data_IF_536086185853
#
_entry.id   IF_536086185853
#
_cell.length_a   1.000
_cell.length_b   1.000
_cell.length_c   1.000
_cell.angle_alpha   90.00
_cell.angle_beta   90.00
_cell.angle_gamma   90.00
#
_symmetry.space_group_name_H-M   'P 1'
#
loop_
_entity.id
_entity.type
_entity.pdbx_description
1 polymer ?
#
# COMPACT_ATOMS: atom_id res chain seq x y z
N UNK A 1 16.01 -2.89 9.75
CA UNK A 1 14.52 -2.78 10.65
C UNK A 1 13.84 -3.82 10.38
N UNK A 2 12.98 -3.84 9.28
CA UNK A 2 12.00 -5.11 9.06
C UNK A 2 11.79 -6.18 9.64
N UNK A 3 13.49 -6.55 9.41
CA UNK A 3 13.17 -8.60 9.50
C UNK A 3 13.71 -8.54 11.16
N UNK A 4 14.30 -7.61 11.54
CA UNK A 4 14.26 -7.48 13.57
C UNK A 4 12.25 -7.20 14.04
N UNK A 5 11.79 -6.13 13.36
CA UNK A 5 10.48 -6.12 13.77
C UNK A 5 9.87 -7.11 13.70
N UNK A 6 9.23 -8.03 12.61
CA UNK A 6 8.76 -9.38 12.20
C UNK A 6 9.45 -10.07 12.98
N UNK A 7 10.91 -10.58 13.40
CA UNK A 7 11.14 -11.73 14.11
C UNK A 7 10.53 -11.55 15.72
N UNK A 8 9.88 -9.82 16.34
CA UNK A 8 9.54 -10.02 17.32
C UNK A 8 8.02 -9.94 17.44
N UNK A 9 7.28 -10.47 16.15
CA UNK A 9 5.77 -11.05 15.92
C UNK A 9 5.35 -9.91 15.40
N UNK A 10 5.54 -8.72 15.03
CA UNK A 10 4.84 -7.36 14.44
C UNK A 10 4.71 -7.66 13.01
N UNK A 11 3.73 -7.02 12.86
CA UNK A 11 3.13 -7.12 11.32
C UNK A 11 3.63 -5.62 10.53
N UNK A 12 4.25 -6.12 9.47
CA UNK A 12 4.69 -5.05 8.49
C UNK A 12 3.93 -5.39 6.67
N UNK A 13 2.60 -4.89 6.57
CA UNK A 13 2.11 -4.71 5.54
C UNK A 13 1.51 -3.61 4.78
N UNK A 14 1.51 -3.95 3.31
CA UNK A 14 1.51 -2.54 2.37
C UNK A 14 0.55 -3.43 1.21
N UNK A 15 -0.62 -2.56 1.12
CA UNK A 15 -1.41 -2.37 -0.67
C UNK A 15 -0.84 -1.25 -0.93
N UNK A 16 0.12 -1.39 -2.36
CA UNK A 16 0.19 -0.57 -3.72
C UNK A 16 -0.60 -0.55 -4.51
N UNK A 17 -1.82 0.71 -4.90
CA UNK A 17 -2.32 1.01 -5.97
C UNK A 17 -1.72 1.23 -7.03
N UNK A 18 -0.86 0.68 -7.92
CA UNK A 18 -0.62 1.04 -9.27
C UNK A 18 -1.37 0.97 -10.55
N UNK A 19 -0.97 1.60 -11.52
CA UNK A 19 -1.67 1.74 -12.42
C UNK A 19 -1.23 0.51 -13.83
N UNK A 20 -2.49 0.19 -14.48
CA UNK A 20 -1.79 -0.82 -15.55
C UNK A 20 -2.23 -0.76 -16.92
N UNK A 21 -0.61 -0.66 -17.86
CA UNK A 21 0.28 -1.32 -17.63
C UNK A 21 0.98 -0.62 -16.31
N UNK A 22 1.79 -1.04 -15.93
CA UNK A 22 2.86 -0.01 -14.85
C UNK A 22 3.91 0.63 -15.72
N UNK A 23 4.11 1.83 -15.24
CA UNK A 23 5.30 2.52 -15.02
C UNK A 23 6.60 2.05 -14.44
N UNK A 24 7.72 2.65 -15.25
CA UNK A 24 9.00 2.07 -14.52
C UNK A 24 9.21 1.95 -13.12
N UNK A 25 8.84 3.76 -12.82
CA UNK A 25 8.78 3.23 -11.51
C UNK A 25 8.10 2.03 -10.65
N UNK A 26 7.09 2.16 -11.32
CA UNK A 26 6.10 0.64 -10.62
C UNK A 26 6.71 -0.39 -10.78
N UNK A 27 7.43 -1.06 -11.85
CA UNK A 27 8.30 -2.31 -12.42
C UNK A 27 9.22 -2.29 -11.35
N UNK A 28 10.25 -0.96 -10.60
CA UNK A 28 11.03 -1.65 -10.30
C UNK A 28 10.41 -1.34 -8.84
N UNK A 29 9.62 -0.91 -8.14
CA UNK A 29 9.01 -0.90 -7.06
C UNK A 29 8.77 -2.66 -7.02
N UNK A 30 8.20 -3.23 -7.46
CA UNK A 30 7.73 -4.73 -7.91
C UNK A 30 9.22 -5.34 -7.51
N UNK A 31 10.08 -5.15 -8.65
CA UNK A 31 11.46 -5.26 -8.48
C UNK A 31 12.02 -5.98 -6.81
N UNK A 32 12.13 -4.62 -6.55
CA UNK A 32 13.11 -4.09 -5.49
C UNK A 32 12.06 -5.19 -4.14
N UNK A 33 10.38 -4.90 -4.07
CA UNK A 33 9.82 -5.62 -3.29
C UNK A 33 10.15 -6.81 -2.68
N UNK A 34 10.91 -7.89 -3.58
CA UNK A 34 11.33 -9.19 -3.43
C UNK A 34 12.11 -9.03 -1.89
N UNK A 35 12.97 -7.87 -1.60
CA UNK A 35 14.38 -7.85 -0.71
C UNK A 35 13.45 -7.33 1.06
N UNK A 36 12.22 -7.38 0.66
CA UNK A 36 11.50 -6.65 1.85
C UNK A 36 10.70 -7.52 2.33
N UNK A 37 10.23 -8.40 1.23
CA UNK A 37 9.05 -9.33 1.37
C UNK A 37 9.86 -11.04 1.95
N UNK A 38 11.30 -10.78 1.29
CA UNK A 38 12.13 -11.47 1.89
C UNK A 38 12.65 -11.49 3.47
N UNK A 39 12.13 -10.27 4.13
CA UNK A 39 12.68 -10.16 5.28
C UNK A 39 11.00 -9.92 6.38
N UNK A 40 10.18 -10.15 5.82
CA UNK A 40 8.94 -10.43 6.51
C UNK A 40 7.82 -9.54 6.62
N UNK A 41 7.97 -7.99 5.24
CA UNK A 41 7.19 -7.67 5.08
C UNK A 41 5.63 -8.22 4.05
N UNK A 42 4.95 -8.30 4.27
CA UNK A 42 3.53 -8.58 3.39
C UNK A 42 3.38 -7.34 2.26
N UNK A 43 3.37 -7.38 1.35
CA UNK A 43 3.33 -6.43 -0.08
C UNK A 43 2.66 -7.27 -1.10
N UNK A 44 1.45 -6.49 -1.57
CA UNK A 44 0.50 -7.00 -2.01
C UNK A 44 0.04 -5.54 -3.17
N UNK A 45 -0.51 -6.02 -4.39
CA UNK A 45 -0.52 -5.07 -5.39
C UNK A 45 -2.14 -5.14 -5.79
N UNK A 46 -2.43 -3.85 -6.13
CA UNK A 46 -3.94 -3.43 -6.69
C UNK A 46 -4.16 -2.69 -7.83
N UNK A 47 -4.52 -3.60 -8.65
CA UNK A 47 -4.73 -2.34 -10.17
C UNK A 47 -5.46 -0.74 -9.41
N UNK A 48 -5.63 0.13 -9.93
CA UNK A 48 -5.87 1.45 -9.68
C UNK A 48 -7.63 1.36 -10.37
N UNK A 49 -7.77 0.75 -11.49
CA UNK A 49 -9.57 0.63 -11.73
C UNK A 49 -10.05 0.07 -11.11
N UNK A 50 -9.63 -1.28 -10.23
CA UNK A 50 -10.22 -2.12 -9.11
C UNK A 50 -10.17 -1.14 -8.11
N UNK A 51 -9.41 -0.81 -7.56
CA UNK A 51 -9.37 -0.07 -6.49
C UNK A 51 -10.37 1.26 -6.31
N UNK A 52 -10.57 2.01 -7.84
CA UNK A 52 -12.27 2.72 -7.73
C UNK A 52 -13.09 2.01 -7.82
N UNK A 53 -13.17 0.37 -8.71
CA UNK A 53 -14.31 -0.24 -8.51
C UNK A 53 -14.94 -0.62 -6.76
N UNK A 54 -13.70 -0.83 -6.11
CA UNK A 54 -14.53 -1.16 -4.58
C UNK A 54 -14.60 0.16 -3.77
N UNK A 55 -14.62 1.73 -4.63
CA UNK A 55 -14.60 2.94 -3.86
C UNK A 55 -13.46 3.33 -2.47
N UNK A 56 -12.16 2.35 -3.12
CA UNK A 56 -10.91 2.98 -2.22
C UNK A 56 -10.56 4.85 -2.00
N UNK A 57 -10.00 4.77 -1.33
CA UNK A 57 -9.10 6.67 -1.56
C UNK A 57 -8.25 6.37 -2.18
N UNK A 58 -8.21 7.61 -3.12
CA UNK A 58 -7.37 8.15 -4.18
C UNK A 58 -5.69 8.88 -3.15
N UNK A 59 -6.00 9.01 -2.31
CA UNK A 59 -5.06 9.41 -0.97
C UNK A 59 -4.03 8.08 -0.43
N UNK A 60 -2.49 8.51 -0.17
CA UNK A 60 -1.82 7.42 0.62
C UNK A 60 -1.94 7.52 2.01
N UNK A 61 -1.86 6.86 3.00
CA UNK A 61 -2.16 6.80 4.39
C UNK A 61 -1.17 5.47 5.15
N UNK A 62 -0.46 5.94 6.17
CA UNK A 62 -0.85 4.80 7.27
C UNK A 62 -1.35 4.56 8.28
N UNK A 63 -1.21 3.16 8.69
CA UNK A 63 -1.93 3.00 10.05
C UNK A 63 -1.49 2.40 11.09
N UNK A 64 -1.27 2.51 11.97
CA UNK A 64 -1.02 2.04 13.21
C UNK A 64 -1.42 1.20 13.98
N UNK A 65 -0.97 0.22 14.67
CA UNK A 65 -2.32 -0.83 15.58
C UNK A 65 -4.13 -0.06 15.63
N UNK A 66 -4.29 -0.09 14.01
CA UNK A 66 -5.35 0.20 14.25
C UNK A 66 -6.06 1.69 14.36
N UNK A 67 -5.11 2.27 15.17
CA UNK A 67 -5.30 3.46 15.85
C UNK A 67 -4.97 4.59 15.62
N UNK A 68 -4.12 4.89 14.71
CA UNK A 68 -3.08 6.02 14.61
C UNK A 68 -3.01 5.77 13.01
N UNK A 69 -3.34 7.13 12.68
CA UNK A 69 -3.26 7.44 10.98
C UNK A 69 -2.70 8.73 10.49
N UNK A 70 -1.58 8.31 9.30
CA UNK A 70 -1.09 9.07 8.91
C UNK A 70 -1.41 9.68 7.41
N UNK A 71 -2.03 10.61 7.22
CA UNK A 71 -2.70 11.12 5.92
C UNK A 71 -1.13 11.19 4.95
N UNK A 72 -1.00 11.45 3.91
CA UNK A 72 0.13 12.35 3.22
C UNK A 72 -0.55 12.68 2.16
N UNK A 73 -0.47 14.23 2.38
CA UNK A 73 -1.21 15.08 1.23
C UNK A 73 0.28 15.36 0.23
N UNK A 74 -0.15 15.13 -1.23
CA UNK A 74 0.49 15.32 -1.94
C UNK A 74 -0.19 16.71 -3.10
N UNK A 75 0.36 16.79 -3.54
CA UNK A 75 0.09 18.48 -4.76
C UNK A 75 -0.23 17.94 -5.82
N UNK A 76 -1.10 18.56 -6.80
CA UNK A 76 -1.60 18.04 -8.03
C UNK A 76 -0.66 18.49 -8.96
N UNK A 77 -0.15 19.05 -8.82
CA UNK A 77 0.76 19.48 -9.71
C UNK A 77 2.21 18.76 -9.96
N UNK A 78 2.58 18.11 -9.32
CA UNK A 78 4.03 17.20 -9.29
C UNK A 78 4.18 16.07 -7.85
N UNK A 79 3.06 15.70 -7.96
CA UNK A 79 2.94 14.70 -6.65
C UNK A 79 4.06 15.11 -5.89
N UNK A 80 4.05 16.49 -5.27
CA UNK A 80 5.11 16.44 -4.24
C UNK A 80 4.21 16.32 -2.48
N UNK A 81 4.86 15.91 -1.91
CA UNK A 81 4.51 15.45 -0.58
C UNK A 81 4.87 17.12 0.11
N UNK A 82 3.36 17.89 -0.02
CA UNK A 82 3.26 19.18 1.06
C UNK A 82 3.46 18.72 2.37
N UNK A 83 2.28 17.90 2.92
CA UNK A 83 1.75 17.92 4.67
C UNK A 83 1.54 16.31 4.95
N UNK A 84 2.07 15.87 6.25
CA UNK A 84 1.93 14.53 6.82
C UNK A 84 1.10 15.32 8.16
N UNK A 85 -0.51 14.43 7.89
CA UNK A 85 -1.23 14.98 8.98
C UNK A 85 -1.46 13.46 9.99
N UNK A 86 -0.71 13.56 11.14
CA UNK A 86 -1.04 12.27 12.17
C UNK A 86 -2.71 12.54 13.10
N UNK A 87 -3.65 11.69 12.62
CA UNK A 87 -4.96 11.31 13.00
C UNK A 87 -5.01 10.59 14.34
N UNK A 88 -4.85 10.95 15.60
CA UNK A 88 -4.87 9.97 16.95
C UNK A 88 -5.83 10.23 17.49
N UNK A 89 -6.98 11.03 17.35
CA UNK A 89 -8.41 11.45 18.36
C UNK A 89 -9.37 11.63 17.60
N UNK A 90 -9.94 11.32 16.12
CA UNK A 90 -10.77 10.92 15.29
C UNK A 90 -11.35 9.78 15.16
N UNK A 91 -12.10 8.42 15.54
CA UNK A 91 -11.99 7.38 15.62
C UNK A 91 -12.85 7.43 14.23
N UNK A 92 -14.12 8.32 13.58
CA UNK A 92 -14.74 8.04 12.56
C UNK A 92 -13.84 8.04 11.51
N UNK A 93 -12.89 8.65 11.25
CA UNK A 93 -11.92 8.71 10.23
C UNK A 93 -10.97 7.45 10.01
N UNK A 94 -10.72 7.32 11.57
CA UNK A 94 -9.39 5.84 11.87
C UNK A 94 -10.75 4.61 11.73
N UNK A 95 -11.90 4.19 11.68
CA UNK A 95 -12.27 3.45 11.10
C UNK A 95 -12.99 3.48 10.25
N UNK A 96 -12.80 4.32 9.63
CA UNK A 96 -12.81 4.44 7.81
C UNK A 96 -11.98 3.92 7.34
N UNK A 97 -10.37 4.11 7.40
CA UNK A 97 -9.44 3.84 7.23
C UNK A 97 -8.97 2.56 7.60
N UNK A 98 -9.44 1.98 8.48
CA UNK A 98 -9.32 0.05 8.98
C UNK A 98 -9.98 -0.52 7.65
N UNK A 99 -11.48 0.26 7.86
CA UNK A 99 -12.23 -0.79 6.17
C UNK A 99 -11.52 -0.65 4.95
N UNK A 100 -10.80 0.32 4.51
CA UNK A 100 -10.42 0.88 3.30
C UNK A 100 -9.22 -0.42 3.26
N UNK A 101 -8.18 -0.25 4.26
CA UNK A 101 -7.25 -1.33 4.53
C UNK A 101 -7.85 -2.67 4.51
N UNK A 102 -9.30 -3.18 4.88
CA UNK A 102 -9.23 -4.85 4.81
C UNK A 102 -9.98 -4.82 3.35
N UNK A 103 -10.65 -4.00 2.73
CA UNK A 103 -11.15 -3.97 1.24
C UNK A 103 -9.71 -3.70 0.52
N UNK A 104 -8.73 -2.89 0.47
CA UNK A 104 -7.72 -2.95 -0.19
C UNK A 104 -7.20 -4.15 0.07
N UNK A 105 -6.85 -4.94 1.12
CA UNK A 105 -6.26 -6.68 1.35
C UNK A 105 -7.10 -7.30 0.42
N UNK A 106 -7.97 -7.14 0.70
CA UNK A 106 -9.20 -8.60 0.06
C UNK A 106 -8.68 -8.65 -1.37
N UNK A 107 -8.73 -7.49 -1.99
CA UNK A 107 -8.85 -7.19 -2.94
C UNK A 107 -7.44 -7.31 -4.06
N UNK A 108 -6.07 -6.89 -3.42
CA UNK A 108 -4.95 -7.37 -3.73
C UNK A 108 -4.42 -8.55 -3.79
N UNK A 109 -3.35 -8.39 -4.78
CA UNK A 109 -2.79 -9.81 -5.23
C UNK A 109 -1.36 -9.92 -4.69
N UNK A 110 -0.18 -10.58 -4.15
CA UNK A 110 0.67 -11.10 -3.97
C UNK A 110 1.64 -10.55 -5.22
N UNK A 111 2.81 -10.31 -4.68
CA UNK A 111 4.00 -9.55 -5.76
C UNK A 111 3.77 -10.99 -7.63
N UNK A 112 3.62 -11.66 -7.47
CA UNK A 112 4.00 -13.24 -8.21
C UNK A 112 2.92 -13.37 -8.82
N UNK A 113 1.41 -13.34 -8.21
CA UNK A 113 0.42 -13.52 -9.07
C UNK A 113 0.58 -11.78 -9.89
N UNK A 114 0.35 -11.05 -9.11
CA UNK A 114 -0.27 -9.86 -10.06
C UNK A 114 0.89 -9.82 -11.31
N UNK A 115 2.09 -9.65 -10.93
CA UNK A 115 2.52 -9.55 -11.98
C UNK A 115 2.37 -11.22 -13.53
N UNK A 116 2.35 -12.22 -12.90
CA UNK A 116 1.52 -13.16 -13.86
C UNK A 116 -0.11 -12.87 -14.48
N UNK A 117 -0.38 -12.47 -14.20
CA UNK A 117 -1.88 -11.54 -14.22
C UNK A 117 -2.02 -10.44 -15.49
N UNK A 118 -0.77 -9.63 -15.06
CA UNK A 118 -0.31 -8.20 -15.64
C UNK A 118 0.56 -8.85 -16.82
N UNK A 119 1.02 -10.11 -17.04
CA UNK A 119 2.08 -10.06 -17.66
C UNK A 119 3.59 -9.28 -18.07
N UNK A 120 3.64 -9.09 -16.37
CA UNK A 120 4.69 -8.45 -16.44
C UNK A 120 6.16 -8.77 -15.85
N UNK A 121 7.25 -8.88 -16.86
CA UNK A 121 8.03 -9.29 -16.75
C UNK A 121 9.66 -8.98 -16.01
N UNK A 122 10.25 -10.03 -15.82
CA UNK A 122 11.70 -9.46 -15.06
C UNK A 122 11.35 -8.86 -13.32
N UNK A 123 10.14 -9.52 -12.79
CA UNK A 123 9.84 -9.12 -11.70
C UNK A 123 10.35 -10.39 -10.65
#
# INVERSE_FOLDING_TARGET
MIRATTAEGKRFERVRVVNVPPSDYTRFGLWSSRWTVGAGEDIRYLARNRAVEQGLPSHDYWLFDSRKLVLMHFDDADDRLVEIEVIENDPEQIILHNYWRDAARHHALRREDFAAEHSIRGV
#
